data_IF_548407772260
#
_entry.id   IF_548407772260
#
_cell.length_a   1.000
_cell.length_b   1.000
_cell.length_c   1.000
_cell.angle_alpha   90.00
_cell.angle_beta   90.00
_cell.angle_gamma   90.00
#
_symmetry.space_group_name_H-M   'P 1'
#
loop_
_entity.id
_entity.type
_entity.pdbx_description
1 polymer ?
#
# COMPACT_ATOMS: atom_id res chain seq x y z
N UNK A 1 1.31 -1.11 1.30
CA UNK A 1 1.89 0.54 1.47
C UNK A 1 1.17 0.70 2.49
N UNK A 2 1.74 1.80 3.68
CA UNK A 2 1.73 2.36 4.83
C UNK A 2 1.77 3.69 4.58
N UNK A 3 0.76 4.50 4.59
CA UNK A 3 0.42 6.08 5.05
C UNK A 3 0.96 6.40 6.47
N UNK A 4 1.77 6.89 6.82
CA UNK A 4 2.27 7.00 8.67
C UNK A 4 2.15 8.53 8.90
N UNK A 5 1.69 8.77 10.10
CA UNK A 5 1.06 10.14 10.54
C UNK A 5 2.08 11.24 10.01
N UNK A 6 3.39 10.89 9.82
CA UNK A 6 4.15 12.30 9.02
C UNK A 6 4.54 12.35 7.58
N UNK A 7 3.84 11.52 7.01
CA UNK A 7 3.30 11.47 5.49
C UNK A 7 3.06 12.67 5.00
N UNK A 8 3.72 13.32 3.79
CA UNK A 8 2.72 14.24 3.37
C UNK A 8 1.65 13.94 2.12
N UNK A 9 0.64 14.35 2.20
CA UNK A 9 -0.91 13.92 1.70
C UNK A 9 -1.03 14.33 0.10
N UNK A 10 0.12 14.83 -0.40
CA UNK A 10 0.20 15.01 -1.58
C UNK A 10 1.32 14.23 -2.34
N UNK A 11 2.58 13.91 -1.99
CA UNK A 11 3.16 12.71 -2.08
C UNK A 11 2.36 11.49 -2.30
N UNK A 12 1.67 11.40 -0.96
CA UNK A 12 1.00 9.85 -0.97
C UNK A 12 -0.17 10.11 -1.97
N UNK A 13 -0.77 11.09 -2.43
CA UNK A 13 -2.03 10.87 -3.19
C UNK A 13 -1.32 10.57 -4.89
N UNK A 14 0.16 11.18 -4.98
CA UNK A 14 0.65 10.35 -6.42
C UNK A 14 1.25 9.21 -5.95
N UNK A 15 1.94 8.92 -5.12
CA UNK A 15 2.46 7.40 -4.81
C UNK A 15 1.08 6.04 -4.86
N UNK A 16 0.04 6.37 -3.95
CA UNK A 16 -0.57 5.25 -4.11
C UNK A 16 -1.75 5.27 -5.52
N UNK A 17 -1.86 6.50 -5.98
CA UNK A 17 -2.72 6.50 -7.30
C UNK A 17 -1.74 5.96 -8.72
N UNK A 18 0.02 5.85 -8.55
CA UNK A 18 0.64 5.16 -9.23
C UNK A 18 0.75 3.74 -9.01
N UNK A 19 0.87 3.68 -7.95
CA UNK A 19 1.12 2.33 -7.43
C UNK A 19 -0.22 1.31 -7.63
N UNK A 20 -1.29 1.92 -7.55
CA UNK A 20 -2.55 1.01 -8.11
C UNK A 20 -3.01 1.22 -9.19
N UNK A 21 -2.94 2.30 -9.99
CA UNK A 21 -3.39 2.42 -11.53
C UNK A 21 -2.29 2.43 -12.81
N UNK A 22 -0.96 2.27 -12.74
CA UNK A 22 -0.32 2.23 -13.49
C UNK A 22 -0.53 1.14 -14.52
N UNK A 23 -0.52 0.07 -13.66
CA UNK A 23 -0.91 -1.39 -14.31
C UNK A 23 -1.60 -2.15 -13.24
N UNK A 24 -2.99 -3.21 -13.13
CA UNK A 24 -3.64 -3.42 -12.18
C UNK A 24 -3.19 -5.07 -12.17
N UNK A 25 -2.47 -5.72 -12.67
CA UNK A 25 -2.16 -7.06 -13.39
C UNK A 25 -1.27 -7.50 -13.12
N UNK A 26 -0.03 -6.80 -12.25
CA UNK A 26 1.37 -7.19 -12.50
C UNK A 26 1.23 -7.48 -10.18
N UNK A 27 2.25 -7.89 -9.92
CA UNK A 27 2.86 -8.65 -8.62
C UNK A 27 3.03 -7.34 -7.65
N UNK A 28 3.49 -5.81 -8.08
CA UNK A 28 3.71 -5.25 -7.86
C UNK A 28 2.84 -3.77 -7.52
N UNK A 29 1.43 -4.24 -8.08
CA UNK A 29 0.38 -3.56 -7.97
C UNK A 29 -0.06 -3.49 -6.72
N UNK A 30 -0.34 -2.07 -5.79
CA UNK A 30 -1.18 -2.16 -4.95
C UNK A 30 -2.46 -2.31 -4.54
N UNK A 31 -2.78 -3.59 -3.62
CA UNK A 31 -3.64 -3.77 -3.12
C UNK A 31 -4.06 -3.92 -1.74
N UNK A 32 -3.65 -3.22 -1.00
CA UNK A 32 -3.92 -2.83 0.74
C UNK A 32 -3.17 -1.41 0.97
N UNK A 33 -3.91 -0.11 1.18
CA UNK A 33 -3.33 0.67 1.64
C UNK A 33 -3.65 0.87 3.27
N UNK A 34 -2.57 1.13 3.82
CA UNK A 34 -2.41 1.05 5.14
C UNK A 34 -2.56 2.70 6.11
N UNK A 35 -3.55 2.70 6.62
CA UNK A 35 -3.78 4.63 7.27
C UNK A 35 -3.23 5.00 8.52
N UNK A 36 -2.50 5.52 8.89
CA UNK A 36 -2.34 5.87 10.74
C UNK A 36 -3.79 6.64 10.56
N UNK A 37 -4.64 6.26 11.88
CA UNK A 37 -6.10 6.94 12.14
C UNK A 37 -5.71 8.32 12.44
N UNK A 38 -4.21 8.99 13.13
CA UNK A 38 -4.22 10.61 13.03
C UNK A 38 -4.72 11.20 11.94
N UNK A 39 -4.26 10.54 10.41
CA UNK A 39 -4.43 10.73 8.89
C UNK A 39 -5.73 10.46 8.20
N UNK A 40 -7.05 10.33 9.16
CA UNK A 40 -8.44 9.56 8.77
C UNK A 40 -8.66 11.15 7.86
N UNK A 41 -8.64 12.04 8.13
CA UNK A 41 -8.86 13.40 8.12
C UNK A 41 -8.56 13.80 6.32
N UNK A 42 -7.12 13.57 6.04
CA UNK A 42 -7.16 13.67 4.81
C UNK A 42 -6.84 12.70 4.03
N UNK A 43 -7.85 11.31 3.96
CA UNK A 43 -8.12 10.81 3.67
C UNK A 43 -8.64 10.56 2.76
N UNK A 44 -9.69 11.25 2.35
CA UNK A 44 -10.76 11.96 1.12
C UNK A 44 -9.92 12.87 0.15
N UNK A 45 -8.75 13.12 0.31
CA UNK A 45 -7.95 14.01 -0.25
C UNK A 45 -6.77 12.97 -1.00
N UNK A 46 -5.90 12.28 -0.21
CA UNK A 46 -5.38 11.45 -0.74
C UNK A 46 -6.02 10.49 -1.58
N UNK A 47 -7.03 9.43 -1.26
CA UNK A 47 -7.84 9.07 -2.22
C UNK A 47 -8.70 9.53 -3.23
N UNK A 48 -8.67 11.51 -3.76
CA UNK A 48 -9.70 11.45 -4.58
C UNK A 48 -8.98 11.43 -6.02
N UNK A 49 -7.79 11.25 -6.24
CA UNK A 49 -7.16 10.86 -7.67
C UNK A 49 -7.78 9.50 -8.09
N UNK A 50 -7.88 8.07 -7.12
CA UNK A 50 -8.25 7.02 -7.04
C UNK A 50 -9.89 7.10 -7.47
N UNK A 51 -10.92 7.89 -6.71
CA UNK A 51 -12.10 7.91 -7.34
C UNK A 51 -12.22 8.36 -9.09
N UNK A 52 -10.86 9.29 -9.51
CA UNK A 52 -11.52 9.83 -10.99
C UNK A 52 -10.88 8.81 -11.64
N UNK A 53 -10.07 7.67 -11.46
CA UNK A 53 -9.65 6.65 -11.75
C UNK A 53 -10.98 5.19 -11.91
N UNK A 54 -12.10 5.59 -11.30
CA UNK A 54 -12.94 4.47 -10.83
C UNK A 54 -12.48 3.30 -9.91
N UNK A 55 -11.35 3.29 -8.93
CA UNK A 55 -11.30 2.31 -7.89
C UNK A 55 -12.05 2.24 -7.11
N UNK A 56 -12.46 0.96 -7.02
CA UNK A 56 -13.71 0.33 -5.86
C UNK A 56 -12.96 0.47 -4.60
N UNK A 57 -13.13 1.21 -3.77
CA UNK A 57 -12.41 1.07 -1.88
C UNK A 57 -13.29 0.00 -1.41
N UNK A 58 -12.18 -0.81 -0.56
CA UNK A 58 -13.20 -2.15 0.34
C UNK A 58 -12.13 -1.36 1.49
N UNK A 59 -13.12 -0.29 2.39
CA UNK A 59 -12.32 0.06 3.76
C UNK A 59 -13.03 -0.40 4.75
N UNK A 60 -11.99 -0.30 5.95
CA UNK A 60 -12.55 -0.74 7.28
C UNK A 60 -13.48 0.44 7.75
N UNK A 61 -14.36 0.26 8.71
CA UNK A 61 -14.83 1.17 9.64
C UNK A 61 -14.58 2.88 9.82
N UNK A 62 -13.63 2.98 9.86
CA UNK A 62 -12.56 4.18 10.02
C UNK A 62 -12.31 4.85 8.93
N UNK A 63 -12.15 4.24 8.39
CA UNK A 63 -11.57 4.75 6.78
C UNK A 63 -12.83 5.08 6.07
N UNK A 64 -13.61 4.20 5.96
CA UNK A 64 -15.28 4.04 5.39
C UNK A 64 -15.77 5.43 5.93
N UNK A 65 -15.96 5.77 7.00
CA UNK A 65 -16.83 6.77 7.93
C UNK A 65 -15.95 8.23 7.24
N UNK A 66 -14.71 8.35 7.26
CA UNK A 66 -14.32 9.22 6.83
C UNK A 66 -13.94 9.74 5.38
N UNK A 67 -14.14 8.41 4.72
CA UNK A 67 -14.66 8.80 3.11
C UNK A 67 -16.40 8.81 2.64
N UNK A 68 -17.02 8.75 4.05
CA UNK A 68 -18.14 8.56 3.54
C UNK A 68 -18.79 10.60 3.17
N UNK A 69 -19.30 10.50 2.08
CA UNK A 69 -19.61 11.61 1.56
C UNK A 69 -18.70 12.32 0.25
N UNK A 70 -17.61 11.82 0.71
CA UNK A 70 -16.29 12.39 -0.17
C UNK A 70 -15.60 11.80 -0.63
N UNK A 71 -16.41 10.19 -1.10
CA UNK A 71 -16.09 9.44 -2.23
C UNK A 71 -17.00 8.66 -3.22
N UNK A 72 -17.29 8.42 -3.79
CA UNK A 72 -18.51 8.20 -4.60
C UNK A 72 -19.42 6.37 -4.06
N UNK A 73 -20.15 6.57 -3.65
CA UNK A 73 -20.67 5.67 -2.81
C UNK A 73 -20.85 4.55 -3.37
N UNK A 74 -21.10 4.49 -5.08
CA UNK A 74 -21.11 3.33 -6.05
C UNK A 74 -19.34 2.63 -5.74
N UNK A 75 -18.52 3.11 -5.25
CA UNK A 75 -17.40 2.52 -5.16
C UNK A 75 -16.79 2.64 -3.81
N UNK A 76 -17.66 2.68 -2.89
CA UNK A 76 -17.14 2.34 -1.56
C UNK A 76 -17.44 1.14 -0.53
N UNK A 77 -17.19 0.24 -0.63
CA UNK A 77 -17.71 -0.87 0.34
C UNK A 77 -16.83 -1.02 1.56
N UNK A 78 -17.66 -1.64 2.63
CA UNK A 78 -17.30 -2.30 3.50
C UNK A 78 -16.01 -3.22 3.42
N UNK A 79 -14.83 -3.31 4.02
CA UNK A 79 -13.62 -4.52 4.09
C UNK A 79 -14.55 -5.67 4.78
N UNK A 80 -14.23 -6.84 4.29
CA UNK A 80 -14.15 -7.98 5.60
C UNK A 80 -12.30 -8.48 5.18
N UNK A 81 -13.03 -10.05 6.25
CA UNK A 81 -11.50 -10.36 6.30
C UNK A 81 -10.75 -10.93 5.06
N UNK A 82 -11.92 -10.79 4.00
CA UNK A 82 -10.71 -11.54 2.55
C UNK A 82 -10.64 -9.92 2.04
N UNK A 83 -10.85 -9.11 2.31
CA UNK A 83 -10.05 -7.93 1.52
C UNK A 83 -8.71 -7.48 1.85
N UNK A 84 -8.15 -8.51 2.49
CA UNK A 84 -6.79 -8.43 3.31
C UNK A 84 -5.83 -9.07 3.03
N UNK A 85 -5.07 -9.32 2.31
CA UNK A 85 -4.38 -10.59 1.55
C UNK A 85 -4.70 -10.65 0.04
N UNK A 86 -5.43 -10.48 -0.41
CA UNK A 86 -6.06 -10.72 -1.63
C UNK A 86 -5.53 -9.26 -2.87
N UNK A 87 -4.55 -10.06 -3.58
CA UNK A 87 -3.86 -9.82 -4.91
C UNK A 87 -5.61 -9.60 -5.80
N UNK A 88 -5.86 -8.00 -6.01
CA UNK A 88 -6.88 -7.93 -6.73
C UNK A 88 -7.36 -7.98 -8.24
N UNK A 89 -6.11 -7.73 -9.00
CA UNK A 89 -5.72 -8.00 -10.25
C UNK A 89 -6.29 -6.24 -10.98
N UNK A 90 -7.47 -5.66 -10.21
CA UNK A 90 -8.22 -5.03 -10.96
C UNK A 90 -8.11 -3.82 -10.26
N UNK A 91 -9.04 -2.59 -10.90
CA UNK A 91 -9.29 -1.53 -10.15
C UNK A 91 -9.72 -1.73 -8.69
N UNK A 92 -9.12 -2.23 -7.74
CA UNK A 92 -9.45 -2.66 -6.28
C UNK A 92 -8.93 -2.18 -5.01
N UNK A 93 -8.88 -1.62 -3.75
CA UNK A 93 -7.94 -1.22 -3.50
C UNK A 93 -8.59 -1.57 -1.78
N UNK A 94 -8.07 -2.34 -0.74
CA UNK A 94 -8.60 -2.58 0.79
C UNK A 94 -7.40 -1.18 1.17
N UNK A 95 -8.50 -0.72 2.12
CA UNK A 95 -7.90 0.43 3.50
C UNK A 95 -8.16 -0.28 4.79
N UNK A 96 -6.94 -0.46 5.24
CA UNK A 96 -6.54 -0.40 6.97
C UNK A 96 -6.21 0.23 7.41
N UNK A 97 -7.14 0.82 8.91
CA UNK A 97 -6.88 2.08 9.56
C UNK A 97 -5.85 1.26 10.79
N UNK A 98 -5.01 2.12 11.14
CA UNK A 98 -4.26 1.43 12.49
C UNK A 98 -3.89 2.65 13.20
N UNK A 99 -3.19 2.53 14.18
CA UNK A 99 -3.31 3.31 16.07
C UNK A 99 -1.53 3.40 15.78
N UNK A 100 -0.54 2.89 15.23
CA UNK A 100 0.82 2.82 15.02
C UNK A 100 1.26 2.12 13.96
N UNK A 101 2.38 2.39 14.16
CA UNK A 101 4.17 1.80 12.95
C UNK A 101 3.55 0.42 13.46
N UNK A 102 3.64 -0.26 14.72
CA UNK A 102 4.10 -1.41 14.75
C UNK A 102 2.43 -2.00 15.20
N UNK A 103 1.10 -1.36 14.43
CA UNK A 103 0.40 -2.16 14.13
C UNK A 103 0.20 -2.28 13.11
N UNK A 104 0.76 -1.40 12.10
CA UNK A 104 0.79 -1.37 10.72
C UNK A 104 1.87 -2.15 10.25
N UNK A 105 3.24 -2.67 10.61
CA UNK A 105 3.77 -3.80 10.84
C UNK A 105 3.48 -4.66 10.93
N UNK A 106 2.25 -5.10 11.88
CA UNK A 106 1.89 -6.25 12.23
C UNK A 106 0.95 -6.92 11.18
N UNK A 107 0.18 -5.89 10.69
CA UNK A 107 -0.69 -6.17 9.75
C UNK A 107 -0.04 -6.78 8.25
N UNK A 108 0.96 -5.92 8.00
CA UNK A 108 1.54 -5.92 7.02
C UNK A 108 2.37 -7.71 7.19
N UNK A 109 3.22 -7.67 8.16
CA UNK A 109 3.58 -9.39 8.70
C UNK A 109 2.61 -10.19 8.35
N UNK A 110 1.37 -10.12 8.59
CA UNK A 110 0.06 -10.65 8.17
C UNK A 110 -0.26 -11.21 7.10
N UNK A 111 -0.16 -10.40 6.07
CA UNK A 111 -0.80 -9.99 4.89
C UNK A 111 -0.24 -9.59 3.35
N UNK A 112 0.84 -9.26 3.68
CA UNK A 112 1.74 -8.73 2.51
C UNK A 112 1.68 -9.81 1.55
N UNK A 113 1.91 -9.81 0.38
CA UNK A 113 2.69 -10.87 -0.13
C UNK A 113 4.10 -10.94 -0.46
N UNK A 114 4.89 -10.44 0.42
CA UNK A 114 6.13 -10.02 0.77
C UNK A 114 6.96 -9.84 -0.50
N UNK A 115 6.10 -9.04 -1.53
CA UNK A 115 6.75 -8.87 -2.97
C UNK A 115 7.31 -7.30 -2.51
N UNK A 116 6.99 -6.16 -2.36
CA UNK A 116 6.95 -5.14 -2.35
C UNK A 116 5.77 -4.25 -1.38
N UNK A 117 6.99 -3.62 -0.82
CA UNK A 117 6.21 -2.61 0.29
C UNK A 117 6.48 -1.07 0.40
N UNK A 118 5.98 -0.45 0.75
CA UNK A 118 6.27 1.13 0.59
C UNK A 118 5.82 1.78 1.97
N UNK A 119 6.49 2.65 2.82
CA UNK A 119 5.68 3.59 3.73
C UNK A 119 5.80 5.09 2.98
N UNK A 120 4.98 5.82 3.32
CA UNK A 120 4.81 7.12 3.47
C UNK A 120 5.25 8.17 4.47
N UNK A 121 6.14 8.65 4.60
CA UNK A 121 6.38 9.46 5.90
C UNK A 121 7.69 10.39 5.56
N UNK A 122 7.15 11.63 6.68
CA UNK A 122 8.50 12.58 6.65
C UNK A 122 9.81 12.22 7.72
N UNK A 123 8.85 11.42 8.70
CA UNK A 123 9.97 10.89 9.89
C UNK A 123 10.61 10.20 9.36
N UNK A 124 12.09 10.23 9.60
CA UNK A 124 13.52 9.94 9.21
C UNK A 124 13.57 8.26 9.83
N UNK A 125 12.83 8.39 11.63
CA UNK A 125 13.04 6.84 12.24
C UNK A 125 11.90 6.07 11.76
N UNK A 126 10.60 6.12 11.63
CA UNK A 126 9.62 5.86 10.78
C UNK A 126 10.25 4.76 9.79
N UNK A 127 10.89 5.63 8.82
CA UNK A 127 11.27 5.42 8.04
C UNK A 127 12.29 4.02 8.22
N UNK A 128 12.85 4.57 8.94
CA UNK A 128 14.15 3.38 9.20
C UNK A 128 13.92 1.83 9.92
N UNK A 129 12.94 2.07 10.55
CA UNK A 129 12.66 1.19 11.28
C UNK A 129 11.16 0.36 10.11
N UNK A 130 10.54 0.74 9.79
CA UNK A 130 9.86 0.58 8.49
C UNK A 130 10.73 -0.68 7.39
N UNK A 131 12.27 0.09 6.86
CA UNK A 131 12.87 -0.70 6.12
C UNK A 131 13.68 -1.70 6.93
N UNK A 132 13.88 -1.56 7.83
CA UNK A 132 14.27 -2.72 8.42
C UNK A 132 13.71 -4.15 9.20
N UNK A 133 11.94 -3.55 9.51
CA UNK A 133 11.45 -4.45 9.90
C UNK A 133 10.30 -5.79 8.87
N UNK A 134 9.88 -4.56 7.57
CA UNK A 134 9.46 -5.43 6.79
C UNK A 134 10.45 -6.65 6.15
N UNK A 135 9.68 -7.71 6.47
CA UNK A 135 9.84 -8.77 5.58
C UNK A 135 9.04 -8.65 4.22
N UNK A 136 9.95 -8.11 3.33
CA UNK A 136 9.74 -8.07 1.53
C UNK A 136 10.98 -8.09 1.05
N UNK A 137 10.88 -8.37 -0.43
CA UNK A 137 12.08 -8.49 -1.69
C UNK A 137 11.90 -7.12 -1.94
N UNK A 138 11.42 -6.47 -1.57
CA UNK A 138 11.88 -4.94 -1.95
C UNK A 138 10.63 -4.26 -0.94
N UNK A 139 11.46 -3.31 0.18
CA UNK A 139 11.36 -2.55 0.66
C UNK A 139 11.76 -0.92 0.60
N UNK A 140 10.53 0.34 0.17
CA UNK A 140 10.80 1.46 -0.04
C UNK A 140 10.20 2.64 0.93
N UNK A 141 10.41 3.70 0.67
CA UNK A 141 9.99 4.89 1.50
C UNK A 141 9.73 5.81 -0.03
N UNK A 142 8.62 6.82 0.54
CA UNK A 142 8.66 7.60 -0.47
C UNK A 142 8.24 7.78 -2.18
N UNK A 143 8.87 6.33 -2.27
CA UNK A 143 8.05 6.19 -3.84
C UNK A 143 7.21 4.91 -3.74
N UNK A 144 6.47 4.58 -5.30
CA UNK A 144 5.37 4.05 -5.57
C UNK A 144 6.12 2.31 -5.30
N UNK A 145 5.19 1.04 -5.56
CA UNK A 145 6.01 0.10 -5.71
C UNK A 145 5.60 -0.77 -7.12
N UNK A 146 4.89 0.35 -7.55
CA UNK A 146 5.47 0.13 -9.40
C UNK A 146 7.23 0.38 -9.31
N UNK A 147 8.06 0.79 -8.43
CA UNK A 147 9.68 0.79 -8.81
C UNK A 147 10.18 -0.38 -9.01
N UNK A 148 9.60 -1.22 -8.36
CA UNK A 148 9.93 -2.96 -8.92
C UNK A 148 10.39 -3.25 -9.92
N UNK A 149 10.20 -2.26 -10.96
CA UNK A 149 10.23 -2.60 -12.45
C UNK A 149 11.53 -2.00 -13.01
N UNK A 150 12.56 -3.47 -13.86
CA UNK A 150 13.33 -3.15 -13.96
C UNK A 150 14.30 -1.85 -15.09
N UNK A 151 12.87 -1.33 -15.71
CA UNK A 151 13.09 -0.59 -16.34
C UNK A 151 13.01 0.79 -15.77
N UNK A 152 12.56 1.28 -14.86
CA UNK A 152 12.93 2.29 -13.59
C UNK A 152 14.49 2.08 -13.45
N UNK A 153 14.71 1.34 -13.20
CA UNK A 153 16.69 1.22 -12.81
C UNK A 153 17.66 1.49 -14.09
N UNK A 154 16.90 1.56 -15.12
CA UNK A 154 17.35 1.66 -16.59
C UNK A 154 18.08 0.35 -16.84
N UNK A 155 18.00 -0.68 -16.78
CA UNK A 155 18.38 -1.88 -16.54
C UNK A 155 17.17 -2.08 -18.15
N UNK A 156 18.07 -3.34 -18.82
CA UNK A 156 17.22 -3.12 -20.09
C UNK A 156 16.73 -4.54 -20.35
N UNK A 157 16.29 -5.06 -18.80
CA UNK A 157 15.85 -6.61 -18.35
C UNK A 157 14.89 -6.46 -17.17
N UNK A 158 13.71 -7.21 -17.19
CA UNK A 158 12.89 -7.50 -15.82
C UNK A 158 14.06 -7.81 -14.90
N UNK A 159 13.25 -7.73 -13.50
CA UNK A 159 13.80 -8.46 -12.45
C UNK A 159 12.85 -9.31 -12.48
N UNK A 160 13.31 -10.96 -11.93
CA UNK A 160 12.42 -11.44 -11.40
C UNK A 160 12.50 -11.60 -9.72
N UNK A 161 11.21 -11.89 -9.29
CA UNK A 161 11.21 -11.65 -8.12
C UNK A 161 10.54 -12.71 -7.18
N UNK A 162 10.96 -14.04 -6.85
CA UNK A 162 10.48 -14.96 -6.18
C UNK A 162 10.45 -14.86 -4.52
N UNK A 163 9.14 -14.81 -3.62
CA UNK A 163 9.18 -14.55 -2.33
C UNK A 163 9.02 -15.88 -1.56
N UNK A 164 9.47 -17.25 -1.84
CA UNK A 164 9.75 -18.25 -1.61
C UNK A 164 11.14 -18.17 -0.80
N UNK A 165 11.33 -18.29 0.30
CA UNK A 165 12.25 -18.80 1.04
C UNK A 165 12.82 -20.01 1.21
N UNK A 166 14.08 -20.20 0.62
CA UNK A 166 14.76 -21.69 -0.26
C UNK A 166 15.24 -22.05 1.18
N UNK A 167 15.08 -22.74 2.14
CA UNK A 167 15.96 -23.57 3.03
C UNK A 167 17.22 -23.84 2.56
N UNK A 168 18.86 -23.35 2.48
CA UNK A 168 19.76 -24.17 1.91
C UNK A 168 19.81 -24.47 3.29
N UNK A 169 19.79 -26.11 3.59
CA UNK A 169 20.50 -26.74 4.67
C UNK A 169 21.89 -27.20 4.03
N UNK A 170 22.86 -26.43 4.45
CA UNK A 170 24.32 -26.52 4.37
C UNK A 170 24.41 -27.60 5.31
N UNK A 171 24.99 -28.93 5.12
CA UNK A 171 25.19 -29.80 5.35
C UNK A 171 27.25 -30.00 5.96
#
# INVERSE_FOLDING_TARGET
AYFDRSGDTEKGAAIVLNAKTRRVSVCNALDTLVVHRDRLTDLPRLCRPLAEKGVELQADEAARTALHGNYPAALLRAADAASFGTEFLSLRLSIRTVASLDEALAHIARYSSQHSETIIAEDAEAIRTFQREVDAACVYANVSTAFTDGAQFGMGAEIGISTQKLLSLIH
#
